data_IF_937174286414
#
_entry.id   IF_937174286414
#
_cell.length_a   1.000
_cell.length_b   1.000
_cell.length_c   1.000
_cell.angle_alpha   90.00
_cell.angle_beta   90.00
_cell.angle_gamma   90.00
#
_symmetry.space_group_name_H-M   'P 1'
#
loop_
_entity.id
_entity.type
_entity.pdbx_description
1 polymer ?
#
# COMPACT_ATOMS: atom_id res chain seq x y z
N UNK A 1 27.19 -41.56 21.05
CA UNK A 1 26.06 -41.39 19.65
C UNK A 1 25.76 -39.95 20.51
N UNK A 2 26.19 -39.51 19.65
CA UNK A 2 25.61 -37.60 20.29
C UNK A 2 24.25 -37.99 19.16
N UNK A 3 23.02 -37.92 19.55
CA UNK A 3 21.89 -37.08 18.80
C UNK A 3 21.52 -35.61 18.67
N UNK A 4 22.30 -35.25 17.07
CA UNK A 4 21.94 -33.88 16.59
C UNK A 4 20.30 -33.52 16.45
N UNK A 5 19.76 -33.02 17.62
CA UNK A 5 18.27 -32.87 17.79
C UNK A 5 18.62 -31.30 16.41
N UNK A 6 18.21 -31.97 14.90
CA UNK A 6 17.74 -30.92 13.83
C UNK A 6 16.46 -29.87 14.67
N UNK A 7 17.05 -28.50 14.87
CA UNK A 7 15.90 -27.35 15.55
C UNK A 7 15.12 -27.42 14.43
N UNK A 8 13.61 -27.53 14.93
CA UNK A 8 12.65 -27.39 13.98
C UNK A 8 13.06 -25.58 13.89
N UNK A 9 13.22 -24.95 12.85
CA UNK A 9 13.43 -23.53 12.85
C UNK A 9 11.84 -23.41 12.55
N UNK A 10 10.97 -23.25 13.41
CA UNK A 10 9.91 -22.70 12.77
C UNK A 10 9.98 -21.32 12.02
N UNK A 11 9.32 -21.38 10.94
CA UNK A 11 9.36 -20.31 9.85
C UNK A 11 8.70 -18.88 10.43
N UNK A 12 9.53 -17.71 10.43
CA UNK A 12 8.74 -16.67 10.77
C UNK A 12 6.92 -16.14 10.29
N UNK A 13 6.33 -15.81 10.73
CA UNK A 13 4.90 -15.18 10.07
C UNK A 13 5.35 -14.37 8.44
N UNK A 14 6.34 -13.33 9.07
CA UNK A 14 6.88 -12.61 7.34
C UNK A 14 7.57 -13.82 6.68
N UNK A 15 7.85 -14.58 7.02
CA UNK A 15 8.57 -15.52 6.05
C UNK A 15 7.30 -16.65 5.41
N UNK A 16 6.62 -17.12 6.44
CA UNK A 16 4.88 -17.41 5.36
C UNK A 16 4.61 -16.61 4.61
N UNK A 17 4.29 -15.73 5.09
CA UNK A 17 3.56 -14.16 4.59
C UNK A 17 4.44 -14.37 2.91
N UNK A 18 5.53 -14.13 2.67
CA UNK A 18 6.49 -14.30 1.58
C UNK A 18 6.42 -15.30 0.83
N UNK A 19 6.16 -15.97 1.31
CA UNK A 19 5.87 -17.74 0.32
C UNK A 19 4.53 -17.89 0.04
N UNK A 20 3.26 -17.42 0.58
CA UNK A 20 2.05 -17.31 0.10
C UNK A 20 1.78 -16.64 -0.84
N UNK A 21 2.71 -15.24 -0.69
CA UNK A 21 2.48 -14.67 -1.96
C UNK A 21 3.57 -14.93 -3.14
N UNK A 22 4.23 -16.03 -3.17
CA UNK A 22 5.12 -16.52 -4.36
C UNK A 22 6.42 -16.54 -4.36
N UNK A 23 6.63 -16.00 -3.17
CA UNK A 23 8.21 -16.17 -2.76
C UNK A 23 9.41 -15.01 -3.19
N UNK A 24 10.62 -14.83 -2.67
CA UNK A 24 11.59 -13.43 -2.58
C UNK A 24 12.42 -13.87 -4.36
N UNK A 25 12.72 -14.66 -3.92
CA UNK A 25 13.06 -15.52 -5.58
C UNK A 25 12.42 -15.19 -6.95
N UNK A 26 10.71 -15.36 -7.01
CA UNK A 26 10.25 -14.99 -7.87
C UNK A 26 9.53 -13.32 -7.87
N UNK A 27 9.39 -12.90 -7.12
CA UNK A 27 9.19 -11.57 -7.12
C UNK A 27 11.02 -10.74 -7.59
N UNK A 28 11.70 -11.39 -7.26
CA UNK A 28 13.09 -10.46 -7.57
C UNK A 28 13.35 -11.04 -9.18
N UNK A 29 12.63 -11.51 -9.86
CA UNK A 29 12.88 -11.44 -11.57
C UNK A 29 12.36 -10.33 -11.91
N UNK A 30 11.56 -9.65 -11.29
CA UNK A 30 10.06 -8.85 -12.15
C UNK A 30 11.58 -7.26 -11.30
N UNK A 31 11.17 -5.93 -12.64
CA UNK A 31 11.73 -4.83 -12.05
C UNK A 31 10.52 -4.04 -11.62
N UNK A 32 9.16 -4.05 -12.26
CA UNK A 32 8.06 -2.99 -12.12
C UNK A 32 6.61 -4.17 -12.04
N UNK A 33 6.18 -3.85 -11.53
CA UNK A 33 4.54 -4.50 -11.25
C UNK A 33 3.34 -2.68 -11.72
N UNK A 34 2.57 -3.62 -12.84
CA UNK A 34 1.99 -2.14 -13.33
C UNK A 34 0.02 -2.68 -13.09
N UNK A 35 -0.86 -2.15 -12.71
CA UNK A 35 -2.26 -2.78 -12.89
C UNK A 35 -3.15 -1.25 -13.51
N UNK A 36 -4.29 -2.05 -13.43
CA UNK A 36 -5.45 -0.48 -13.92
C UNK A 36 -5.80 -0.70 -12.30
N UNK A 37 -6.33 0.98 -12.41
CA UNK A 37 -6.71 1.28 -10.88
C UNK A 37 -8.26 1.80 -10.84
N UNK A 38 -9.24 1.65 -10.28
CA UNK A 38 -10.66 1.97 -10.19
C UNK A 38 -10.05 1.99 -8.45
N UNK A 39 -10.46 3.67 -8.40
CA UNK A 39 -10.39 4.51 -7.54
C UNK A 39 -12.22 4.32 -6.63
N UNK A 40 -12.57 4.90 -5.54
CA UNK A 40 -13.49 5.33 -4.82
C UNK A 40 -13.59 5.20 -3.71
N UNK A 41 -15.24 5.76 -3.32
CA UNK A 41 -15.02 6.08 -1.11
C UNK A 41 -15.08 7.42 -0.94
N UNK A 42 -15.46 7.66 0.39
CA UNK A 42 -16.07 9.23 0.59
C UNK A 42 -14.40 10.08 0.73
N UNK A 43 -13.70 9.50 0.92
CA UNK A 43 -12.47 10.06 0.72
C UNK A 43 -12.25 11.11 0.11
N UNK A 44 -12.22 10.59 -1.23
CA UNK A 44 -12.05 12.09 -2.56
C UNK A 44 -12.74 13.16 -2.32
N UNK A 45 -13.93 12.96 -2.01
CA UNK A 45 -15.08 14.39 -2.23
C UNK A 45 -14.56 15.20 -0.74
N UNK A 46 -14.07 14.72 0.34
CA UNK A 46 -13.42 15.66 1.62
C UNK A 46 -11.97 15.97 1.29
N UNK A 47 -11.57 15.24 0.23
CA UNK A 47 -10.34 16.21 -0.39
C UNK A 47 -10.29 17.23 -1.49
N UNK A 48 -11.52 17.26 -1.92
CA UNK A 48 -11.80 17.91 -3.23
C UNK A 48 -11.39 17.21 -4.69
N UNK A 49 -11.37 16.01 -4.38
CA UNK A 49 -10.60 14.96 -5.39
C UNK A 49 -11.22 14.00 -6.09
N UNK A 50 -12.73 14.43 -6.57
CA UNK A 50 -13.56 13.75 -7.02
C UNK A 50 -13.60 13.38 -8.62
N UNK A 51 -13.12 14.06 -9.10
CA UNK A 51 -12.96 14.25 -10.61
C UNK A 51 -12.00 13.71 -11.00
N UNK A 52 -10.68 13.68 -10.25
CA UNK A 52 -9.35 13.17 -10.92
C UNK A 52 -9.13 11.49 -11.14
N UNK A 53 -10.09 11.25 -10.79
CA UNK A 53 -10.07 10.00 -11.32
C UNK A 53 -11.22 8.60 -12.09
N UNK A 54 -12.08 9.53 -11.54
CA UNK A 54 -13.43 9.34 -11.85
C UNK A 54 -13.90 8.70 -13.34
N UNK A 55 -13.35 9.15 -14.52
CA UNK A 55 -13.47 8.75 -15.87
C UNK A 55 -12.33 8.36 -16.92
N UNK A 56 -11.26 8.28 -15.82
CA UNK A 56 -10.11 7.60 -16.92
C UNK A 56 -9.38 5.84 -16.49
N UNK A 57 -9.02 5.16 -17.08
CA UNK A 57 -8.28 4.10 -16.79
C UNK A 57 -7.21 4.72 -16.47
N UNK A 58 -7.04 4.65 -15.62
CA UNK A 58 -5.51 5.34 -15.09
C UNK A 58 -4.34 3.80 -14.88
N UNK A 59 -3.58 3.80 -14.98
CA UNK A 59 -2.60 2.51 -14.95
C UNK A 59 -1.73 3.22 -13.67
N UNK A 60 -1.33 2.50 -12.76
CA UNK A 60 -0.53 2.97 -11.64
C UNK A 60 0.78 1.93 -11.98
N UNK A 61 2.08 2.42 -12.04
CA UNK A 61 3.14 1.77 -11.98
C UNK A 61 4.24 1.87 -10.97
N UNK A 62 4.65 1.19 -10.15
CA UNK A 62 5.70 1.27 -8.86
C UNK A 62 6.90 -0.10 -9.10
N UNK A 63 8.02 0.37 -9.14
CA UNK A 63 9.29 0.27 -9.21
C UNK A 63 9.62 -1.11 -7.82
N UNK A 64 9.63 -2.38 -8.01
CA UNK A 64 9.44 -3.39 -7.19
C UNK A 64 10.99 -3.33 -6.29
N UNK A 65 11.72 -2.59 -6.51
CA UNK A 65 13.46 -2.35 -5.58
C UNK A 65 14.03 -1.23 -5.00
N UNK A 66 12.37 0.24 -5.36
CA UNK A 66 12.86 0.96 -5.12
C UNK A 66 11.39 1.99 -4.69
N UNK A 67 10.98 2.81 -3.92
CA UNK A 67 10.25 3.77 -3.83
C UNK A 67 10.13 4.42 -4.90
N UNK A 68 9.02 4.22 -5.73
CA UNK A 68 9.06 4.90 -6.72
C UNK A 68 7.37 4.59 -7.22
N UNK A 69 6.92 5.39 -8.14
CA UNK A 69 5.48 5.24 -8.56
C UNK A 69 5.23 6.20 -9.97
N UNK A 70 4.35 5.87 -10.77
CA UNK A 70 3.45 6.35 -11.49
C UNK A 70 2.07 5.82 -12.13
N UNK A 71 1.78 7.62 -11.99
CA UNK A 71 -0.31 7.24 -12.64
C UNK A 71 -0.01 7.59 -13.88
N UNK A 72 -0.63 6.83 -14.68
CA UNK A 72 -0.71 7.58 -16.20
C UNK A 72 -2.03 6.58 -16.95
N UNK A 73 -2.86 7.77 -17.69
CA UNK A 73 -2.52 9.29 -17.58
C UNK A 73 -3.18 9.79 -16.84
N UNK A 74 -2.57 11.20 -16.70
CA UNK A 74 -3.05 11.86 -15.47
C UNK A 74 -3.34 13.35 -16.22
N UNK A 75 -4.33 13.97 -15.52
CA UNK A 75 -4.90 15.21 -16.14
C UNK A 75 -5.35 14.68 -17.08
N UNK A 76 -4.19 14.92 -18.12
CA UNK A 76 -4.11 14.62 -19.89
C UNK A 76 -3.48 13.66 -20.42
N UNK A 77 -3.91 13.18 -21.71
CA UNK A 77 -3.95 12.05 -22.44
C UNK A 77 -1.80 11.81 -22.11
N UNK A 78 -1.62 12.88 -22.45
CA UNK A 78 -0.01 13.08 -22.79
C UNK A 78 1.01 13.05 -21.25
N UNK A 79 -0.01 12.68 -20.27
CA UNK A 79 0.99 13.75 -18.93
C UNK A 79 0.89 12.29 -17.57
N UNK A 80 1.86 11.95 -17.00
CA UNK A 80 1.61 10.97 -15.85
C UNK A 80 2.44 11.60 -14.89
N UNK A 81 2.21 11.05 -13.20
CA UNK A 81 2.79 11.50 -12.26
C UNK A 81 4.27 10.85 -12.31
N UNK A 82 5.05 11.86 -11.83
CA UNK A 82 6.26 10.95 -11.32
C UNK A 82 6.87 10.76 -9.40
N UNK A 83 6.92 10.02 -8.95
CA UNK A 83 6.84 9.47 -7.46
C UNK A 83 8.08 9.27 -6.97
N UNK A 84 8.66 10.09 -5.75
CA UNK A 84 9.76 9.97 -4.96
C UNK A 84 9.06 10.05 -3.38
N UNK A 85 9.91 9.80 -1.95
CA UNK A 85 9.94 9.83 -1.13
C UNK A 85 10.03 11.37 -1.39
N UNK A 86 11.26 11.87 -1.94
CA UNK A 86 11.51 13.64 -1.87
C UNK A 86 10.98 14.87 -2.74
N UNK A 87 10.30 13.88 -3.79
CA UNK A 87 9.48 14.32 -4.78
C UNK A 87 8.43 14.03 -5.27
N UNK A 88 7.50 14.87 -6.05
CA UNK A 88 5.94 14.37 -6.76
C UNK A 88 6.06 15.23 -7.98
N UNK A 89 5.83 14.93 -9.18
CA UNK A 89 5.58 15.55 -10.17
C UNK A 89 4.58 15.30 -11.26
N UNK A 90 3.95 16.33 -11.91
CA UNK A 90 3.04 16.41 -13.25
C UNK A 90 4.07 16.38 -14.50
N UNK A 91 4.04 15.05 -15.14
CA UNK A 91 5.50 15.39 -16.00
C UNK A 91 4.54 14.87 -17.45
N UNK A 92 4.99 15.42 -18.42
CA UNK A 92 4.63 14.96 -19.94
C UNK A 92 5.25 13.36 -20.21
N UNK A 93 4.65 12.89 -21.21
CA UNK A 93 5.05 11.82 -21.72
C UNK A 93 6.68 11.49 -22.61
N UNK A 94 7.48 13.17 -22.71
CA UNK A 94 8.49 13.14 -23.08
C UNK A 94 9.11 13.94 -22.35
N UNK A 95 8.57 13.95 -20.71
CA UNK A 95 9.69 13.74 -19.93
C UNK A 95 9.28 15.68 -19.61
N UNK A 96 9.00 15.86 -19.93
CA UNK A 96 9.02 17.87 -19.35
C UNK A 96 8.38 17.89 -18.14
N UNK A 97 8.55 18.83 -17.10
CA UNK A 97 7.90 18.93 -16.08
C UNK A 97 7.00 19.88 -16.24
N UNK A 98 5.85 19.70 -15.73
CA UNK A 98 4.04 20.64 -15.73
C UNK A 98 4.53 21.34 -14.56
N UNK A 99 4.67 20.03 -13.22
CA UNK A 99 3.96 21.18 -11.86
C UNK A 99 5.22 19.84 -10.95
N UNK A 100 5.56 20.71 -9.91
CA UNK A 100 6.36 20.14 -9.10
C UNK A 100 6.23 20.17 -7.60
N UNK A 101 6.52 19.37 -6.64
CA UNK A 101 6.86 19.42 -5.08
C UNK A 101 7.79 18.66 -4.88
N UNK A 102 9.20 19.33 -4.07
CA UNK A 102 10.20 18.77 -3.53
C UNK A 102 9.70 18.94 -1.71
N UNK A 103 10.06 17.68 -0.77
CA UNK A 103 9.55 17.34 0.08
C UNK A 103 8.18 17.39 0.71
N UNK A 104 7.59 16.62 -0.34
CA UNK A 104 6.01 17.06 -0.29
C UNK A 104 5.45 16.59 0.80
N UNK A 105 5.56 15.53 1.88
CA UNK A 105 5.39 15.05 3.25
C UNK A 105 4.93 16.68 3.97
N UNK A 106 6.21 17.28 3.55
CA UNK A 106 6.21 19.29 4.69
C UNK A 106 5.07 19.81 4.24
N UNK A 107 4.60 19.81 2.76
CA UNK A 107 2.90 20.44 2.79
C UNK A 107 1.88 19.65 3.20
N UNK A 108 1.74 18.64 4.19
CA UNK A 108 0.37 18.19 5.15
C UNK A 108 0.94 18.89 6.38
N UNK A 109 1.74 19.78 6.37
CA UNK A 109 1.42 20.49 7.91
C UNK A 109 0.58 20.46 8.44
N UNK A 110 -0.13 20.52 9.82
CA UNK A 110 -1.69 20.69 10.10
C UNK A 110 -2.89 20.74 9.26
N UNK A 111 -2.56 19.56 8.38
CA UNK A 111 -3.89 19.12 7.41
C UNK A 111 -4.71 17.78 8.24
N UNK A 112 -5.82 17.95 8.38
CA UNK A 112 -6.74 16.80 8.84
C UNK A 112 -7.68 15.89 7.43
N UNK A 113 -8.45 14.82 8.43
CA UNK A 113 -9.34 14.55 7.11
C UNK A 113 -9.80 15.38 6.57
N UNK A 114 -9.83 16.24 6.87
CA UNK A 114 -11.47 17.71 6.18
C UNK A 114 -10.60 18.39 5.33
N UNK A 115 -9.41 18.42 5.18
CA UNK A 115 -8.63 19.39 4.42
C UNK A 115 -8.65 19.06 2.97
N UNK A 116 -8.93 20.11 2.30
CA UNK A 116 -8.56 19.23 0.81
C UNK A 116 -7.17 19.70 0.46
N UNK A 117 -6.89 18.80 -0.91
CA UNK A 117 -5.85 18.63 -1.32
C UNK A 117 -5.54 19.08 -2.89
N UNK A 118 -4.74 19.85 -3.25
CA UNK A 118 -4.35 19.71 -4.60
C UNK A 118 -3.72 18.49 -5.47
N UNK A 119 -3.77 18.80 -6.49
CA UNK A 119 -2.95 17.56 -7.22
C UNK A 119 -1.62 16.45 -7.00
N UNK A 120 -0.52 17.50 -6.27
CA UNK A 120 0.50 17.15 -5.64
C UNK A 120 0.60 16.58 -4.51
N UNK A 121 -0.49 16.69 -3.55
CA UNK A 121 -0.77 16.03 -2.18
C UNK A 121 -1.74 14.94 -2.59
N UNK A 122 -2.13 14.39 -3.82
CA UNK A 122 -3.27 13.34 -3.85
C UNK A 122 -2.03 12.42 -4.72
N UNK A 123 -1.23 12.88 -5.49
CA UNK A 123 -0.05 12.03 -6.52
C UNK A 123 0.88 11.55 -4.92
N UNK A 124 0.80 12.39 -4.18
CA UNK A 124 2.54 11.82 -2.90
C UNK A 124 1.48 11.05 -1.91
N UNK A 125 0.47 11.15 -1.66
CA UNK A 125 -0.66 10.10 -0.91
C UNK A 125 -0.70 8.34 -2.12
N UNK A 126 -1.58 8.94 -3.30
CA UNK A 126 -1.73 7.78 -3.96
C UNK A 126 -0.35 6.64 -4.21
N UNK A 127 0.56 7.23 -4.27
CA UNK A 127 1.51 6.75 -5.19
C UNK A 127 2.51 6.38 -3.89
N UNK A 128 2.82 6.89 -2.45
CA UNK A 128 3.61 5.66 -1.19
C UNK A 128 2.50 4.87 -1.12
N UNK A 129 1.12 5.16 -1.32
CA UNK A 129 -0.25 3.49 -0.68
C UNK A 129 0.15 2.45 -1.90
N UNK A 130 -0.07 3.38 -3.14
CA UNK A 130 0.08 1.81 -3.95
C UNK A 130 1.49 1.51 -4.36
N UNK A 131 2.26 1.85 -4.06
CA UNK A 131 3.90 1.47 -3.78
C UNK A 131 3.82 0.75 -2.61
N UNK A 132 3.34 0.63 -1.37
CA UNK A 132 3.91 -0.13 -0.16
C UNK A 132 2.33 -1.21 -0.59
N UNK A 133 1.14 -0.93 -1.19
CA UNK A 133 -0.34 -2.17 -1.54
C UNK A 133 0.92 -3.11 -2.50
N UNK A 134 1.44 -2.96 -3.19
CA UNK A 134 1.76 -3.61 -4.99
C UNK A 134 3.01 -4.54 -4.03
N UNK A 135 3.99 -3.84 -3.05
CA UNK A 135 5.39 -4.46 -3.01
C UNK A 135 4.91 -5.72 -1.45
N UNK A 136 4.21 -5.17 -1.02
CA UNK A 136 4.16 -5.83 0.68
C UNK A 136 3.53 -7.27 0.13
N UNK A 137 4.15 -8.42 0.93
CA UNK A 137 5.03 -8.73 2.16
C UNK A 137 6.02 -8.37 1.45
N UNK A 138 6.69 -8.21 0.40
CA UNK A 138 8.40 -8.45 0.35
C UNK A 138 9.22 -6.97 0.65
N UNK A 139 8.56 -6.12 0.64
CA UNK A 139 9.32 -4.73 1.33
C UNK A 139 9.89 -5.42 2.19
N UNK A 140 8.81 -5.61 3.46
CA UNK A 140 9.18 -5.81 4.59
C UNK A 140 10.11 -6.38 4.85
N UNK A 141 11.10 -7.49 4.01
CA UNK A 141 11.98 -8.23 3.87
C UNK A 141 13.54 -7.24 4.03
N UNK A 142 13.08 -5.95 3.23
CA UNK A 142 14.09 -5.25 3.30
C UNK A 142 15.00 -4.48 4.19
N UNK A 143 16.65 -4.12 4.65
CA UNK A 143 16.83 -3.61 5.72
C UNK A 143 16.58 -2.45 6.09
N UNK A 144 15.97 -2.09 7.08
CA UNK A 144 15.89 -1.55 8.28
C UNK A 144 13.88 -1.11 8.44
N UNK A 145 13.60 -2.19 7.90
CA UNK A 145 12.41 -2.76 8.71
C UNK A 145 12.33 -3.38 9.63
N UNK A 146 11.78 -2.87 10.40
CA UNK A 146 11.30 -3.96 12.02
C UNK A 146 10.22 -4.38 12.16
N UNK A 147 10.37 -5.91 11.85
CA UNK A 147 8.72 -6.86 12.58
C UNK A 147 9.20 -7.43 12.84
N UNK A 148 7.82 -7.65 13.91
CA UNK A 148 7.80 -8.30 14.84
C UNK A 148 6.32 -8.91 15.41
N UNK A 149 6.19 -10.38 15.31
CA UNK A 149 4.95 -10.88 15.63
C UNK A 149 4.27 -10.21 17.17
N UNK A 150 2.96 -10.37 17.09
CA UNK A 150 2.54 -9.62 18.10
C UNK A 150 1.17 -10.85 18.84
N UNK A 151 0.61 -10.54 19.58
CA UNK A 151 -0.87 -11.26 20.02
C UNK A 151 -1.82 -11.54 18.84
N UNK A 152 -2.20 -12.41 18.10
CA UNK A 152 -3.22 -12.78 16.99
C UNK A 152 -4.74 -11.94 17.32
N UNK A 153 -5.38 -11.71 16.23
CA UNK A 153 -6.50 -10.75 16.27
C UNK A 153 -7.74 -12.04 16.04
N UNK A 154 -8.77 -11.81 16.89
CA UNK A 154 -10.03 -12.33 16.02
C UNK A 154 -11.06 -11.90 15.72
N UNK A 155 -11.03 -12.39 14.68
CA UNK A 155 -12.15 -11.57 13.28
C UNK A 155 -13.02 -12.60 12.86
N UNK A 156 -14.18 -12.44 13.41
CA UNK A 156 -15.25 -13.24 13.17
C UNK A 156 -15.01 -14.85 13.32
N UNK A 157 -15.10 -15.69 12.72
CA UNK A 157 -14.45 -16.99 12.74
C UNK A 157 -13.15 -17.66 12.46
N UNK A 158 -12.29 -16.48 12.02
CA UNK A 158 -11.01 -16.50 12.14
C UNK A 158 -10.61 -15.91 13.11
N UNK A 159 -9.09 -16.51 13.43
CA UNK A 159 -8.20 -16.22 13.88
C UNK A 159 -6.79 -15.81 13.04
N UNK A 160 -6.16 -14.37 13.07
CA UNK A 160 -5.34 -14.08 12.24
C UNK A 160 -3.78 -13.13 12.91
N UNK A 161 -2.96 -14.06 12.37
CA UNK A 161 -2.13 -13.37 12.74
C UNK A 161 -1.19 -12.32 12.42
N UNK A 162 -1.05 -11.66 13.52
CA UNK A 162 -0.40 -9.99 13.09
C UNK A 162 1.15 -9.37 13.35
N UNK A 163 1.71 -9.43 12.24
CA UNK A 163 2.48 -8.46 12.49
C UNK A 163 3.10 -6.53 12.34
N UNK A 164 3.21 -6.50 13.68
CA UNK A 164 3.51 -4.92 14.01
C UNK A 164 4.94 -4.53 12.96
N UNK A 165 5.08 -3.94 11.95
CA UNK A 165 5.71 -3.35 11.41
C UNK A 165 6.26 -1.92 11.50
N UNK A 166 7.44 -1.24 11.83
CA UNK A 166 8.23 -0.24 11.92
C UNK A 166 8.76 -0.28 10.38
N UNK A 167 8.73 1.01 10.05
CA UNK A 167 8.95 1.38 8.58
C UNK A 167 10.51 2.70 8.40
N UNK A 168 11.25 2.00 8.12
CA UNK A 168 12.35 2.98 8.22
C UNK A 168 12.07 4.17 7.63
N UNK A 169 12.43 5.69 7.91
CA UNK A 169 12.50 6.77 8.12
C UNK A 169 12.29 7.29 6.06
N UNK A 170 13.49 6.74 5.19
CA UNK A 170 13.42 7.01 4.37
C UNK A 170 12.24 6.39 2.80
N UNK A 171 11.04 5.67 3.81
CA UNK A 171 10.07 4.64 2.90
C UNK A 171 9.14 6.34 3.29
N UNK A 172 8.29 6.54 2.31
CA UNK A 172 7.26 7.60 2.48
C UNK A 172 6.19 6.32 2.64
N UNK A 173 5.36 6.77 4.03
CA UNK A 173 4.17 5.49 4.39
C UNK A 173 3.29 5.85 4.88
N UNK A 174 1.77 5.66 5.11
CA UNK A 174 0.71 6.29 5.93
C UNK A 174 1.36 6.54 7.19
N UNK A 175 1.84 5.85 8.20
CA UNK A 175 2.56 6.33 9.40
C UNK A 175 3.57 5.16 9.76
N UNK A 176 4.28 5.55 10.59
CA UNK A 176 5.26 4.82 10.89
C UNK A 176 5.80 3.27 11.02
N UNK A 177 4.40 3.23 12.41
CA UNK A 177 4.45 2.15 12.78
C UNK A 177 2.76 1.61 11.82
N UNK A 178 2.67 0.27 11.44
CA UNK A 178 1.66 -0.49 10.90
C UNK A 178 1.55 -2.08 11.14
N UNK A 179 0.27 -2.24 11.22
CA UNK A 179 -0.16 -3.58 11.16
C UNK A 179 -0.79 -4.24 10.52
N UNK A 180 0.17 -5.41 9.96
CA UNK A 180 -0.44 -6.54 8.81
C UNK A 180 -1.35 -7.75 9.43
N UNK A 181 -2.37 -8.46 9.13
CA UNK A 181 -3.02 -9.05 9.53
C UNK A 181 -3.41 -10.63 8.39
N UNK A 182 -2.63 -11.38 8.67
CA UNK A 182 -2.22 -12.37 7.90
C UNK A 182 -3.42 -13.59 8.18
N UNK A 183 -3.88 -14.03 7.05
CA UNK A 183 -5.09 -15.67 7.18
C UNK A 183 -3.96 -16.85 7.83
N UNK A 184 -4.54 -17.70 8.06
CA UNK A 184 -4.36 -19.23 8.49
C UNK A 184 -3.29 -19.54 7.09
N UNK A 185 -3.59 -18.91 5.67
CA UNK A 185 -2.76 -19.96 4.48
C UNK A 185 -1.72 -18.79 4.33
N UNK A 186 -1.10 -17.63 5.19
CA UNK A 186 -0.53 -16.98 5.07
C UNK A 186 -0.34 -15.80 4.16
N UNK A 187 -1.51 -15.51 3.23
CA UNK A 187 -1.98 -14.49 2.90
C UNK A 187 -2.60 -13.10 3.26
N UNK A 188 -1.99 -11.68 2.97
CA UNK A 188 -2.72 -10.63 4.04
C UNK A 188 -4.06 -10.97 3.69
N UNK A 189 -4.92 -10.23 5.09
CA UNK A 189 -6.18 -10.13 5.13
C UNK A 189 -6.79 -8.68 5.45
N UNK A 190 -5.97 -8.11 6.37
CA UNK A 190 -6.07 -6.67 6.96
C UNK A 190 -4.66 -5.81 7.10
N UNK A 191 -4.57 -4.72 7.23
CA UNK A 191 -3.61 -3.57 6.88
C UNK A 191 -4.18 -2.39 7.87
N UNK A 192 -3.35 -2.20 9.55
CA UNK A 192 -3.94 -0.92 10.18
C UNK A 192 -3.22 -0.08 10.08
N UNK A 193 -3.65 0.93 9.78
CA UNK A 193 -2.51 2.03 10.23
C UNK A 193 -2.81 3.62 10.27
N UNK A 194 -2.10 4.46 11.34
CA UNK A 194 -2.87 6.11 11.18
C UNK A 194 -2.06 6.96 10.39
N UNK A 195 -3.40 7.57 9.30
CA UNK A 195 -2.94 8.50 8.74
C UNK A 195 -1.72 9.63 9.01
N UNK A 196 -0.86 9.44 8.84
CA UNK A 196 -0.33 10.38 9.74
C UNK A 196 -0.42 12.00 8.93
N UNK A 197 -0.42 12.12 7.78
CA UNK A 197 -0.67 13.11 7.08
C UNK A 197 -2.24 13.60 7.15
N UNK A 198 -3.25 13.09 7.23
CA UNK A 198 -4.59 13.50 7.60
C UNK A 198 -4.68 13.82 9.43
N UNK A 199 -4.03 14.05 9.96
CA UNK A 199 -3.87 14.36 11.19
C UNK A 199 -4.10 12.66 12.02
N UNK A 200 -3.09 12.40 11.96
CA UNK A 200 -3.48 10.26 12.64
C UNK A 200 -5.12 10.13 12.35
N UNK A 201 -5.88 10.01 11.24
CA UNK A 201 -6.78 8.97 10.93
C UNK A 201 -6.33 7.65 10.97
N UNK A 202 -7.23 7.18 12.35
CA UNK A 202 -7.23 5.52 11.98
C UNK A 202 -7.72 4.63 10.54
N UNK A 203 -7.22 3.35 10.19
CA UNK A 203 -7.82 3.29 9.28
C UNK A 203 -7.32 1.58 9.09
N UNK A 204 -8.59 0.51 8.83
CA UNK A 204 -8.88 -0.60 8.77
C UNK A 204 -8.93 -1.00 7.77
N UNK A 205 -7.66 -1.63 6.94
CA UNK A 205 -7.49 -1.74 4.99
C UNK A 205 -7.71 -3.48 5.33
N UNK A 206 -8.96 -3.85 4.05
CA UNK A 206 -9.17 -4.85 3.88
C UNK A 206 -8.75 -5.15 2.28
N UNK A 207 -8.42 -6.49 2.34
CA UNK A 207 -7.70 -6.88 1.28
C UNK A 207 -8.64 -8.46 1.10
N UNK A 208 -8.87 -8.18 -0.67
CA UNK A 208 -9.92 -9.64 -1.04
C UNK A 208 -9.62 -10.28 -2.68
N UNK A 209 -10.11 -11.05 -3.01
CA UNK A 209 -9.92 -11.21 -4.34
C UNK A 209 -8.51 -11.32 -4.95
N UNK A 210 -7.65 -12.54 -4.29
CA UNK A 210 -6.59 -12.64 -4.57
C UNK A 210 -6.43 -13.44 -5.90
N UNK A 211 -6.15 -12.61 -6.74
CA UNK A 211 -5.45 -13.38 -8.08
C UNK A 211 -3.85 -13.88 -7.78
N UNK A 212 -3.09 -15.17 -8.98
CA UNK A 212 -1.97 -15.31 -9.39
C UNK A 212 -2.01 -14.50 -10.80
N UNK A 213 -0.51 -13.51 -10.21
CA UNK A 213 0.00 -13.25 -11.71
C UNK A 213 1.09 -13.78 -11.68
N UNK A 214 1.46 -14.16 -12.95
CA UNK A 214 3.10 -14.64 -12.99
C UNK A 214 3.54 -15.30 -11.81
N UNK A 215 3.27 -16.21 -10.88
CA UNK A 215 3.16 -16.58 -9.56
C UNK A 215 3.54 -15.84 -8.23
N UNK A 216 2.71 -14.82 -8.46
CA UNK A 216 2.85 -13.68 -7.35
C UNK A 216 1.22 -13.13 -6.74
N UNK A 217 0.86 -14.13 -5.57
CA UNK A 217 -0.15 -13.65 -4.92
C UNK A 217 -0.86 -12.33 -4.89
N UNK A 218 -1.76 -11.60 -5.63
CA UNK A 218 -2.19 -10.18 -5.50
C UNK A 218 -3.12 -10.22 -5.39
N UNK A 219 -3.96 -9.28 -3.90
CA UNK A 219 -5.27 -9.17 -3.34
C UNK A 219 -6.17 -7.96 -4.80
N UNK A 220 -7.07 -8.37 -5.38
CA UNK A 220 -7.44 -7.08 -6.43
C UNK A 220 -8.50 -6.28 -5.86
N UNK A 221 -9.16 -6.35 -4.90
CA UNK A 221 -9.99 -5.79 -3.99
C UNK A 221 -9.51 -5.15 -2.88
N UNK A 222 -9.81 -3.69 -2.34
CA UNK A 222 -8.99 -3.29 -1.22
C UNK A 222 -10.07 -1.82 -0.52
N UNK A 223 -10.39 -2.34 0.46
CA UNK A 223 -11.86 -1.54 1.17
C UNK A 223 -11.19 -1.20 2.33
N UNK A 224 -11.12 0.32 2.89
CA UNK A 224 -10.18 1.11 3.83
C UNK A 224 -11.54 2.02 4.58
N UNK A 225 -11.41 1.25 5.92
CA UNK A 225 -12.33 1.96 6.94
C UNK A 225 -12.41 2.71 7.59
N UNK A 226 -12.62 3.36 8.72
CA UNK A 226 -12.01 4.75 10.29
C UNK A 226 -12.25 3.19 11.21
N UNK A 227 -11.36 3.12 11.18
CA UNK A 227 -10.80 2.08 12.86
C UNK A 227 -11.15 2.45 13.90
N UNK A 228 -12.44 1.96 14.35
CA UNK A 228 -12.61 2.50 16.02
C UNK A 228 -11.42 2.18 17.07
N UNK A 229 -11.68 2.81 18.03
CA UNK A 229 -10.92 2.53 19.45
C UNK A 229 -10.78 0.89 20.25
N UNK A 230 -11.94 0.24 19.63
CA UNK A 230 -11.67 -1.22 19.92
C UNK A 230 -11.25 -2.32 18.37
N UNK A 231 -10.66 -1.32 17.72
CA UNK A 231 -9.77 -2.23 16.34
C UNK A 231 -11.34 -2.49 15.47
N UNK A 232 -12.12 -2.52 15.94
CA UNK A 232 -13.21 -2.72 14.48
C UNK A 232 -13.55 -1.79 13.91
N UNK A 233 -13.51 -1.78 12.34
CA UNK A 233 -14.23 -1.02 11.40
C UNK A 233 -15.42 -0.71 11.28
N UNK A 234 -15.16 0.60 11.26
CA UNK A 234 -17.23 1.61 10.81
C UNK A 234 -17.28 1.32 9.20
N UNK A 235 -18.15 0.41 9.05
CA UNK A 235 -18.13 -0.30 7.60
C UNK A 235 -18.97 0.28 6.77
N UNK A 236 -19.68 1.87 6.86
CA UNK A 236 -20.23 2.67 6.50
C UNK A 236 -20.12 3.84 6.90
N UNK A 237 -19.10 5.32 6.02
CA UNK A 237 -19.23 4.82 4.26
C UNK A 237 -17.87 4.05 4.60
N UNK A 238 -17.47 3.79 2.92
CA UNK A 238 -16.36 2.83 2.94
C UNK A 238 -15.42 4.46 2.71
N UNK A 239 -14.39 4.18 3.34
CA UNK A 239 -13.80 5.57 3.03
C UNK A 239 -12.74 6.06 1.59
N UNK A 240 -12.29 4.62 1.45
CA UNK A 240 -11.57 4.48 -0.43
C UNK A 240 -11.98 2.93 -0.40
N UNK A 241 -12.08 2.97 -1.73
CA UNK A 241 -11.95 1.81 -2.02
C UNK A 241 -10.86 1.59 -3.68
N UNK A 242 -10.24 0.49 -3.69
CA UNK A 242 -9.78 0.30 -4.76
C UNK A 242 -9.63 -0.95 -5.41
N UNK A 243 -10.10 -1.12 -6.88
CA UNK A 243 -10.06 -2.14 -7.20
C UNK A 243 -9.03 -2.10 -8.24
N UNK A 244 -8.42 -3.59 -8.81
CA UNK A 244 -6.75 -3.37 -9.45
C UNK A 244 -7.64 -4.76 -10.39
N UNK A 245 -7.16 -4.62 -11.66
CA UNK A 245 -7.47 -5.37 -12.84
C UNK A 245 -6.16 -5.02 -13.77
N UNK A 246 -5.53 -5.76 -14.97
CA UNK A 246 -5.06 -5.81 -15.79
C UNK A 246 -3.79 -5.88 -15.17
N UNK A 247 -3.16 -6.50 -14.27
CA UNK A 247 -1.87 -6.51 -13.13
C UNK A 247 -0.88 -7.18 -14.33
N UNK A 248 0.40 -6.55 -14.20
CA UNK A 248 1.64 -6.95 -15.18
C UNK A 248 2.66 -7.04 -14.23
N UNK A 249 3.54 -7.82 -14.13
CA UNK A 249 4.57 -7.86 -13.70
C UNK A 249 5.66 -7.74 -15.09
N UNK A 250 7.13 -7.14 -15.11
CA UNK A 250 7.83 -6.85 -15.71
C UNK A 250 9.20 -6.84 -15.38
#
# INVERSE_FOLDING_TARGET
>A
MLFVTEGNCTKSSLDLAVAAHGGLDRFNQFKTVSAHLVLGGRMWALKGQEGVMSNVRIRVTVDLHREHASLAPFQLPNQRTAFTPQRVAVETTEGAVVEERTNPRAAFAGHTLQTPWDDLHFIYFASYAMWTYLTVPFSLTWAGFEVTEIEPWQEQDETWRRLKVKFPPHIASHSTEQIFYLGDDGLLRRHDYDVEITGNTPAAHYVSDYKDVSGIMMPTKRRVFIRQPDNTPALDPVLISIDLSDIRFA
#
